data_IF_813959973680
#
_entry.id   IF_813959973680
#
_cell.length_a   1.000
_cell.length_b   1.000
_cell.length_c   1.000
_cell.angle_alpha   90.00
_cell.angle_beta   90.00
_cell.angle_gamma   90.00
#
_symmetry.space_group_name_H-M   'P 1'
#
loop_
_entity.id
_entity.type
_entity.pdbx_description
1 polymer ?
#
# COMPACT_ATOMS: atom_id res chain seq x y z
N UNK A 1 -19.22 20.92 28.57
CA UNK A 1 -18.54 19.69 27.99
C UNK A 1 -17.64 19.19 28.50
N UNK A 2 -17.62 17.85 28.41
CA UNK A 2 -16.59 17.24 29.62
C UNK A 2 -15.37 17.24 28.38
N UNK A 3 -13.80 17.77 29.26
CA UNK A 3 -12.60 17.87 28.34
C UNK A 3 -12.22 16.38 27.31
N UNK A 4 -12.78 15.26 27.70
CA UNK A 4 -12.47 13.94 27.30
C UNK A 4 -12.71 14.45 25.85
N UNK A 5 -14.00 14.42 25.80
CA UNK A 5 -14.76 14.38 24.53
C UNK A 5 -14.26 15.31 23.54
N UNK A 6 -13.62 16.35 23.56
CA UNK A 6 -12.86 17.74 23.05
C UNK A 6 -11.69 17.42 22.56
N UNK A 7 -11.15 16.85 23.63
CA UNK A 7 -9.68 15.82 23.04
C UNK A 7 -10.21 14.70 21.99
N UNK A 8 -10.79 13.81 22.04
CA UNK A 8 -11.26 12.39 21.05
C UNK A 8 -11.77 13.40 19.97
N UNK A 9 -12.29 14.48 19.87
CA UNK A 9 -12.55 15.07 18.51
C UNK A 9 -11.74 15.61 18.08
N UNK A 10 -10.33 16.13 18.29
CA UNK A 10 -9.45 16.86 17.86
C UNK A 10 -8.68 15.65 17.15
N UNK A 11 -8.27 14.56 18.20
CA UNK A 11 -7.36 13.30 17.34
C UNK A 11 -8.01 12.95 16.12
N UNK A 12 -9.73 12.63 16.40
CA UNK A 12 -10.63 12.12 15.29
C UNK A 12 -10.72 12.91 13.94
N UNK A 13 -10.14 14.25 14.26
CA UNK A 13 -9.99 15.29 13.33
C UNK A 13 -8.51 15.04 12.27
N UNK A 14 -7.85 14.78 13.67
CA UNK A 14 -5.98 14.75 13.02
C UNK A 14 -6.25 13.56 12.62
N UNK A 15 -6.59 12.69 12.65
CA UNK A 15 -6.21 11.20 12.17
C UNK A 15 -7.18 11.32 10.83
N UNK A 16 -8.17 11.94 10.90
CA UNK A 16 -8.76 12.21 9.04
C UNK A 16 -7.58 13.20 8.35
N UNK A 17 -7.22 14.03 9.02
CA UNK A 17 -6.39 14.90 7.78
C UNK A 17 -4.85 14.07 7.48
N UNK A 18 -4.62 13.22 8.54
CA UNK A 18 -3.35 12.03 8.30
C UNK A 18 -3.49 11.43 7.23
N UNK A 19 -5.34 10.98 7.18
CA UNK A 19 -5.37 9.82 6.20
C UNK A 19 -5.47 10.38 4.63
N UNK A 20 -6.04 11.21 4.61
CA UNK A 20 -6.17 12.37 3.40
C UNK A 20 -4.78 12.12 3.01
N UNK A 21 -3.58 12.74 3.72
CA UNK A 21 -2.07 12.99 3.24
C UNK A 21 -1.59 11.92 3.05
N UNK A 22 -1.85 11.15 3.44
CA UNK A 22 -1.34 9.29 3.02
C UNK A 22 -1.82 8.98 1.54
N UNK A 23 -3.22 9.17 1.72
CA UNK A 23 -3.75 8.46 0.18
C UNK A 23 -3.57 9.77 -0.37
N UNK A 24 -3.25 10.75 -0.54
CA UNK A 24 -2.30 11.98 -1.73
C UNK A 24 -0.82 11.60 -1.85
N UNK A 25 -0.29 11.07 -1.20
CA UNK A 25 0.72 10.40 -1.17
C UNK A 25 0.80 9.47 -1.48
N UNK A 26 0.22 8.44 -1.54
CA UNK A 26 -0.03 6.92 -2.23
C UNK A 26 -0.35 7.46 -3.60
N UNK A 27 -1.22 8.30 -4.26
CA UNK A 27 -1.71 8.51 -5.63
C UNK A 27 -0.63 9.33 -6.13
N UNK A 28 0.71 10.31 -5.54
CA UNK A 28 2.06 10.40 -6.33
C UNK A 28 2.69 9.81 -6.37
N UNK A 29 2.69 8.20 -5.70
CA UNK A 29 3.73 7.48 -5.56
C UNK A 29 2.70 6.50 -6.55
N UNK A 30 2.02 5.86 -6.81
CA UNK A 30 0.92 5.53 -7.99
C UNK A 30 1.74 6.22 -9.53
N UNK A 31 1.31 7.51 -9.94
CA UNK A 31 1.22 8.47 -10.88
C UNK A 31 3.03 8.14 -11.57
N UNK A 32 3.53 8.12 -10.02
CA UNK A 32 5.23 8.38 -10.68
C UNK A 32 5.28 6.98 -10.93
N UNK A 33 5.17 5.89 -9.81
CA UNK A 33 5.42 4.47 -10.32
C UNK A 33 5.21 4.15 -11.34
N UNK A 34 3.76 3.69 -11.48
CA UNK A 34 3.42 3.14 -12.90
C UNK A 34 3.75 3.80 -14.32
N UNK A 35 3.85 5.40 -13.97
CA UNK A 35 4.51 6.21 -15.29
C UNK A 35 6.09 5.62 -15.44
N UNK A 36 6.71 5.82 -14.92
CA UNK A 36 8.25 5.57 -14.76
C UNK A 36 8.50 4.33 -14.93
N UNK A 37 7.75 3.18 -14.24
CA UNK A 37 8.10 1.54 -14.97
C UNK A 37 7.20 1.73 -15.95
N UNK A 38 6.16 1.97 -16.61
CA UNK A 38 5.98 1.75 -18.04
C UNK A 38 6.69 2.44 -19.15
N UNK A 39 7.37 3.69 -18.91
CA UNK A 39 8.55 4.00 -19.59
C UNK A 39 10.34 3.11 -19.32
N UNK A 40 10.49 2.52 -18.57
CA UNK A 40 11.76 1.87 -18.22
C UNK A 40 11.15 0.49 -18.47
N UNK A 41 10.38 -0.39 -18.57
CA UNK A 41 9.80 -2.14 -19.07
C UNK A 41 9.93 -2.22 -17.24
N UNK A 42 9.76 -1.63 -16.73
CA UNK A 42 10.49 -2.14 -15.47
C UNK A 42 9.02 -2.69 -14.42
N UNK A 43 8.76 -4.15 -13.91
CA UNK A 43 7.44 -4.40 -14.02
C UNK A 43 7.86 -4.61 -12.54
N UNK A 44 9.19 -4.15 -11.89
CA UNK A 44 9.38 -3.78 -10.21
C UNK A 44 8.60 -2.54 -10.15
N UNK A 45 8.51 -1.48 -10.90
CA UNK A 45 8.28 0.08 -10.42
C UNK A 45 7.00 -0.43 -11.17
N UNK A 46 5.94 -0.74 -12.24
CA UNK A 46 4.45 -1.02 -12.35
C UNK A 46 4.00 -1.65 -11.45
N UNK A 47 4.73 -2.60 -10.67
CA UNK A 47 3.90 -3.81 -9.50
C UNK A 47 3.75 -2.86 -8.09
N UNK A 48 4.77 -1.70 -8.34
CA UNK A 48 4.59 -0.79 -6.72
C UNK A 48 3.99 -0.06 -7.16
N UNK A 49 4.16 0.52 -8.37
CA UNK A 49 2.78 1.61 -8.68
C UNK A 49 1.51 0.78 -7.92
N UNK A 50 1.04 0.01 -8.65
CA UNK A 50 -0.37 -0.93 -8.98
C UNK A 50 -0.86 -1.05 -7.24
N UNK A 51 0.25 -1.14 -6.23
CA UNK A 51 0.48 -1.61 -4.76
C UNK A 51 -0.69 0.03 -4.31
N UNK A 52 0.35 0.82 -4.73
CA UNK A 52 0.26 2.08 -4.07
C UNK A 52 -1.78 2.34 -4.80
N UNK A 53 -1.77 2.11 -5.70
CA UNK A 53 -3.59 2.80 -6.07
C UNK A 53 -4.45 1.57 -5.28
N UNK A 54 -3.76 0.64 -5.21
CA UNK A 54 -4.78 -0.27 -4.46
C UNK A 54 -4.80 0.28 -2.89
N UNK A 55 -3.83 0.73 -2.21
CA UNK A 55 -4.01 1.50 -1.12
C UNK A 55 -4.63 2.39 -0.90
N UNK A 56 -5.33 3.68 -2.22
CA UNK A 56 -5.63 4.55 -2.04
C UNK A 56 -7.34 4.23 -1.81
N UNK A 57 -7.53 3.11 -2.53
CA UNK A 57 -9.30 2.67 -2.29
C UNK A 57 -9.05 1.60 -0.78
N UNK A 58 -8.04 1.36 0.15
CA UNK A 58 -8.16 1.02 1.49
C UNK A 58 -8.36 2.17 2.03
N UNK A 59 -7.10 3.54 1.65
CA UNK A 59 -7.18 4.38 2.14
C UNK A 59 -8.30 5.25 2.26
N UNK A 60 -9.00 5.32 1.12
CA UNK A 60 -10.72 6.26 0.80
C UNK A 60 -11.48 5.62 1.90
N UNK A 61 -11.48 3.74 1.95
CA UNK A 61 -12.23 3.16 2.60
C UNK A 61 -12.51 3.58 4.27
N UNK A 62 -11.33 3.79 4.88
CA UNK A 62 -10.80 4.35 5.97
C UNK A 62 -11.09 5.30 6.45
N UNK A 63 -11.15 6.38 5.34
CA UNK A 63 -11.72 8.05 5.76
C UNK A 63 -13.12 7.97 5.71
N UNK A 64 -13.64 7.06 5.06
CA UNK A 64 -15.01 6.97 5.11
C UNK A 64 -15.80 6.49 5.98
N UNK A 65 -15.24 5.65 6.93
CA UNK A 65 -15.29 4.72 7.56
C UNK A 65 -15.52 5.83 8.83
N UNK A 66 -14.17 6.57 9.10
CA UNK A 66 -13.82 7.40 10.47
C UNK A 66 -14.78 8.47 10.58
N UNK A 67 -15.04 9.29 9.49
CA UNK A 67 -16.65 10.40 8.78
C UNK A 67 -17.58 9.83 8.95
N UNK A 68 -18.21 7.77 8.86
CA UNK A 68 -19.13 7.57 9.43
C UNK A 68 -18.79 7.50 10.52
N UNK A 69 -18.47 6.82 11.33
CA UNK A 69 -18.17 6.75 12.92
C UNK A 69 -18.55 8.02 13.69
N UNK A 70 -17.63 9.57 13.37
CA UNK A 70 -18.01 10.98 13.43
C UNK A 70 -19.32 11.12 13.33
N UNK A 71 -20.13 10.73 12.65
CA UNK A 71 -21.08 11.37 12.40
C UNK A 71 -22.01 10.43 12.90
N UNK A 72 -21.66 9.09 13.68
CA UNK A 72 -23.11 8.50 15.01
C UNK A 72 -23.22 7.25 14.03
N UNK A 73 -23.43 6.76 12.47
CA UNK A 73 -24.01 6.32 12.06
C UNK A 73 -23.11 4.57 12.45
N UNK A 74 -24.95 3.63 12.16
CA UNK A 74 -24.82 2.36 13.04
C UNK A 74 -23.04 1.16 12.52
N UNK A 75 -22.29 0.76 13.64
CA UNK A 75 -21.15 0.05 13.12
C UNK A 75 -21.56 -0.99 11.99
N UNK A 76 -22.87 -1.85 12.10
CA UNK A 76 -23.06 -3.20 11.23
C UNK A 76 -23.04 -2.47 10.01
N UNK A 77 -23.56 -1.32 9.37
CA UNK A 77 -23.11 -0.92 8.07
C UNK A 77 -22.04 -0.60 7.33
N UNK A 78 -21.21 -0.02 8.52
CA UNK A 78 -19.49 0.08 8.15
C UNK A 78 -18.48 -1.17 7.84
N UNK A 79 -18.96 -2.43 9.30
CA UNK A 79 -18.28 -3.24 8.97
C UNK A 79 -18.78 -4.04 7.79
N UNK A 80 -20.16 -4.15 7.12
CA UNK A 80 -19.97 -4.48 5.82
C UNK A 80 -19.40 -4.05 4.45
N UNK A 81 -19.46 -2.98 4.65
CA UNK A 81 -18.93 -1.89 3.55
C UNK A 81 -17.04 -2.38 3.25
N UNK A 82 -16.76 -2.46 5.03
CA UNK A 82 -15.06 -2.47 4.56
C UNK A 82 -14.77 -4.14 4.71
N UNK A 83 -15.86 -5.07 4.67
CA UNK A 83 -15.56 -6.42 4.58
C UNK A 83 -15.72 -6.70 2.72
N UNK A 84 -16.73 -5.65 2.18
CA UNK A 84 -16.53 -6.00 0.82
C UNK A 84 -15.35 -5.38 -0.15
N UNK A 85 -15.17 -4.11 0.65
CA UNK A 85 -13.70 -3.69 -0.07
C UNK A 85 -12.77 -4.23 0.26
N UNK A 86 -12.60 -5.06 1.43
CA UNK A 86 -11.07 -5.76 1.08
C UNK A 86 -10.95 -6.75 0.43
N UNK A 87 -11.67 -7.74 0.36
CA UNK A 87 -12.09 -8.85 -0.08
C UNK A 87 -11.60 -8.49 -2.09
N UNK A 88 -11.95 -7.30 -2.15
CA UNK A 88 -12.13 -6.74 -3.29
C UNK A 88 -10.64 -6.48 -3.76
N UNK A 89 -9.94 -5.79 -2.65
CA UNK A 89 -8.24 -5.47 -2.45
C UNK A 89 -7.74 -6.72 -2.45
N UNK A 90 -8.15 -7.62 -1.46
CA UNK A 90 -7.10 -9.18 -1.74
C UNK A 90 -6.92 -9.46 -3.42
N UNK A 91 -8.37 -10.02 -3.77
CA UNK A 91 -8.18 -10.25 -5.16
C UNK A 91 -7.40 -9.74 -6.09
N UNK A 92 -7.74 -8.36 -6.22
CA UNK A 92 -6.83 -7.91 -7.19
C UNK A 92 -5.17 -8.03 -6.70
N UNK A 93 -4.90 -8.00 -5.41
CA UNK A 93 -3.69 -8.32 -4.90
C UNK A 93 -3.13 -9.28 -5.48
N UNK A 94 -3.81 -10.49 -5.48
CA UNK A 94 -3.43 -11.87 -6.26
C UNK A 94 -3.51 -11.78 -7.47
N UNK A 95 -4.03 -11.23 -8.08
CA UNK A 95 -4.34 -11.46 -9.45
C UNK A 95 -2.79 -10.37 -9.79
N UNK A 96 -2.54 -9.45 -9.16
CA UNK A 96 -1.42 -8.54 -9.19
C UNK A 96 -0.20 -9.27 -9.11
N UNK A 97 -0.17 -10.22 -8.16
CA UNK A 97 0.84 -11.25 -7.92
C UNK A 97 0.84 -12.30 -8.72
N UNK A 98 -0.26 -12.87 -9.70
CA UNK A 98 0.30 -13.78 -10.73
C UNK A 98 0.37 -13.11 -11.83
N UNK A 99 0.19 -12.02 -12.57
CA UNK A 99 0.81 -11.07 -13.35
C UNK A 99 2.56 -11.00 -12.92
N UNK A 100 2.66 -10.41 -12.33
CA UNK A 100 3.80 -10.13 -11.78
C UNK A 100 4.97 -11.14 -12.03
N UNK A 101 4.42 -12.26 -11.41
CA UNK A 101 5.40 -13.92 -11.62
C UNK A 101 5.25 -13.79 -13.06
N UNK A 102 3.96 -13.98 -14.12
CA UNK A 102 4.41 -14.19 -15.13
C UNK A 102 5.03 -14.19 -15.74
N UNK A 103 4.96 -12.75 -15.71
CA UNK A 103 5.84 -11.33 -16.90
C UNK A 103 7.45 -11.43 -16.30
N UNK A 104 7.82 -11.34 -15.08
CA UNK A 104 8.91 -11.92 -14.44
C UNK A 104 9.86 -12.72 -14.75
N UNK A 105 8.97 -14.32 -14.78
CA UNK A 105 9.23 -15.42 -15.37
C UNK A 105 9.93 -15.22 -17.05
N UNK A 106 8.67 -14.76 -17.18
CA UNK A 106 9.11 -14.26 -19.18
C UNK A 106 9.85 -13.43 -19.41
N UNK A 107 10.12 -12.77 -18.65
CA UNK A 107 11.48 -11.91 -19.07
C UNK A 107 13.05 -12.29 -18.26
N UNK A 108 12.78 -13.12 -17.61
CA UNK A 108 14.09 -13.96 -16.86
C UNK A 108 14.10 -15.14 -17.88
N UNK A 109 13.25 -15.64 -19.01
CA UNK A 109 13.53 -16.37 -20.13
C UNK A 109 14.57 -16.07 -21.29
N UNK A 110 13.53 -14.54 -21.58
CA UNK A 110 13.94 -13.97 -23.04
C UNK A 110 15.03 -12.87 -22.66
N UNK A 111 15.65 -13.05 -21.43
CA UNK A 111 16.57 -11.91 -20.91
C UNK A 111 16.23 -10.49 -21.68
N UNK A 112 14.90 -10.20 -21.36
CA UNK A 112 14.20 -8.70 -21.36
C UNK A 112 15.30 -7.79 -20.10
N UNK A 113 15.46 -7.05 -20.69
CA UNK A 113 16.10 -5.93 -19.45
C UNK A 113 14.94 -5.14 -19.26
N UNK A 114 14.87 -4.04 -17.74
CA UNK A 114 14.71 -3.16 -17.78
C UNK A 114 15.53 -1.55 -18.11
N UNK A 115 14.80 -0.84 -18.39
CA UNK A 115 15.87 0.41 -18.15
C UNK A 115 15.59 1.65 -16.71
N UNK A 116 16.98 1.88 -16.54
CA UNK A 116 17.14 2.39 -15.31
C UNK A 116 16.23 3.46 -15.47
N UNK A 117 15.33 4.16 -14.28
CA UNK A 117 14.69 5.26 -14.02
C UNK A 117 14.77 5.75 -12.88
N UNK A 118 15.60 6.75 -13.36
CA UNK A 118 15.46 8.20 -12.06
C UNK A 118 14.87 8.78 -11.44
N UNK A 119 13.33 9.06 -12.12
CA UNK A 119 12.01 8.94 -10.96
C UNK A 119 11.57 7.84 -10.17
N UNK A 120 11.46 6.47 -11.03
CA UNK A 120 11.67 5.48 -10.07
C UNK A 120 12.51 5.22 -8.99
N UNK A 121 13.33 5.77 -9.30
CA UNK A 121 14.56 5.66 -7.44
C UNK A 121 14.41 6.72 -7.34
N UNK A 122 13.99 8.37 -7.55
CA UNK A 122 13.94 9.28 -6.75
C UNK A 122 12.13 8.71 -5.35
N UNK A 123 11.42 8.12 -6.43
CA UNK A 123 10.07 8.03 -5.60
C UNK A 123 10.58 7.02 -4.53
N UNK A 124 10.69 6.25 -4.90
CA UNK A 124 11.44 4.84 -3.69
C UNK A 124 12.20 5.71 -2.67
N UNK A 125 12.88 6.34 -2.69
CA UNK A 125 13.56 6.93 -1.87
C UNK A 125 12.73 7.85 -0.99
N UNK A 126 12.05 8.83 -1.49
CA UNK A 126 11.29 9.23 -0.82
C UNK A 126 10.15 8.64 -0.02
N UNK A 127 9.38 7.46 -0.72
CA UNK A 127 8.84 6.67 -0.35
C UNK A 127 9.48 5.89 1.10
N UNK A 128 10.70 5.52 1.12
CA UNK A 128 11.58 4.73 2.31
C UNK A 128 11.28 5.93 3.52
N UNK A 129 11.47 7.09 3.11
CA UNK A 129 11.38 8.11 4.31
C UNK A 129 9.36 8.37 4.90
N UNK A 130 8.90 8.70 4.19
CA UNK A 130 7.55 8.96 3.97
C UNK A 130 6.59 8.27 5.27
N UNK A 131 7.06 6.86 4.43
CA UNK A 131 5.98 5.99 5.18
C UNK A 131 6.35 5.13 6.62
N UNK A 132 7.62 5.18 7.07
CA UNK A 132 7.51 4.76 8.10
C UNK A 132 7.39 6.30 9.18
N UNK A 133 7.51 7.12 8.52
CA UNK A 133 6.58 8.43 9.12
C UNK A 133 5.27 8.31 9.20
N UNK A 134 4.02 8.52 8.54
CA UNK A 134 3.02 7.55 7.83
C UNK A 134 2.94 6.94 9.08
N UNK A 135 3.36 5.76 9.01
CA UNK A 135 3.22 4.66 10.26
C UNK A 135 2.96 5.13 11.75
N UNK A 136 3.88 5.64 11.74
CA UNK A 136 3.94 6.36 13.05
C UNK A 136 3.22 7.07 13.99
N UNK A 137 2.81 8.03 12.84
CA UNK A 137 1.62 9.08 12.92
C UNK A 137 0.12 8.40 13.09
N UNK A 138 -0.04 7.20 12.65
CA UNK A 138 -1.52 6.52 12.13
C UNK A 138 -1.17 5.49 13.78
N UNK A 139 -0.31 4.71 13.94
CA UNK A 139 -0.15 4.03 14.92
C UNK A 139 -0.44 4.70 16.22
N UNK A 140 -0.03 5.94 16.98
CA UNK A 140 -0.16 6.58 17.67
C UNK A 140 -1.69 7.05 17.90
N UNK A 141 -2.46 7.53 16.62
CA UNK A 141 -3.86 7.81 16.78
C UNK A 141 -4.77 6.69 17.21
N UNK A 142 -4.44 5.55 16.05
CA UNK A 142 -4.77 4.85 16.57
C UNK A 142 -4.95 4.06 17.85
N UNK A 143 -3.85 3.86 18.68
CA UNK A 143 -4.04 3.83 19.75
C UNK A 143 -4.74 4.71 21.27
N UNK A 144 -4.98 6.08 20.37
CA UNK A 144 -5.25 6.93 21.53
C UNK A 144 -7.05 6.78 20.90
N UNK A 145 -7.80 6.59 19.65
CA UNK A 145 -9.17 6.98 19.36
C UNK A 145 -9.59 4.98 19.76
N UNK A 146 -8.56 3.91 20.01
CA UNK A 146 -9.07 2.95 20.08
C UNK A 146 -9.61 2.24 18.47
N UNK A 147 -8.97 2.57 17.07
CA UNK A 147 -9.67 2.21 16.07
C UNK A 147 -8.20 1.39 15.90
N UNK A 148 -8.14 -0.26 15.80
CA UNK A 148 -7.95 -1.46 15.23
C UNK A 148 -7.54 -1.24 13.30
N UNK A 149 -8.43 -0.54 12.64
CA UNK A 149 -7.70 -0.49 11.24
C UNK A 149 -7.32 0.57 10.99
N UNK A 150 -6.82 1.85 11.99
CA UNK A 150 -5.96 3.14 11.99
C UNK A 150 -5.21 1.89 12.29
N UNK A 151 -4.70 1.55 12.97
CA UNK A 151 -3.14 0.48 12.94
C UNK A 151 -2.66 -0.50 12.01
N UNK A 152 -3.59 -0.95 11.98
CA UNK A 152 -2.98 -1.56 10.80
C UNK A 152 -3.12 -1.25 9.56
N UNK A 153 -3.67 0.09 9.34
CA UNK A 153 -3.67 0.87 7.55
C UNK A 153 -2.14 1.30 8.61
N UNK A 154 -1.84 1.64 9.09
CA UNK A 154 -0.47 2.30 9.55
C UNK A 154 0.63 1.04 9.27
N UNK A 155 0.04 -0.12 9.57
CA UNK A 155 1.17 -1.16 9.48
C UNK A 155 1.46 -1.91 7.91
N UNK A 156 0.26 -1.46 7.49
CA UNK A 156 0.94 -1.52 5.60
C UNK A 156 1.24 -0.47 5.46
N UNK A 157 1.67 0.58 5.67
CA UNK A 157 2.57 1.57 5.01
C UNK A 157 4.67 1.24 5.62
N UNK A 158 4.20 0.52 6.32
CA UNK A 158 5.69 0.19 6.91
C UNK A 158 6.06 -1.42 5.93
N UNK A 159 4.91 -2.05 4.81
CA UNK A 159 5.01 -3.13 4.08
C UNK A 159 5.52 -1.76 3.12
N UNK A 160 4.45 -1.21 2.75
CA UNK A 160 5.48 0.14 1.53
C UNK A 160 6.81 -0.02 1.74
N UNK A 161 7.09 0.93 2.68
CA UNK A 161 8.30 1.05 2.85
C UNK A 161 9.66 -0.08 2.39
N UNK A 162 8.99 -1.22 2.95
CA UNK A 162 9.93 -2.44 2.74
C UNK A 162 10.19 -2.48 0.76
N UNK A 163 8.90 -2.75 0.20
CA UNK A 163 8.69 -2.72 -0.83
C UNK A 163 9.45 -1.39 -1.99
N UNK A 164 9.32 -0.68 -1.15
CA UNK A 164 10.36 0.81 -2.22
C UNK A 164 11.18 0.94 -1.93
N UNK A 165 12.05 -0.05 -0.83
CA UNK A 165 13.49 -0.69 -0.59
C UNK A 165 13.84 -1.95 -1.57
N UNK A 166 13.04 -2.66 -2.02
CA UNK A 166 13.55 -3.38 -2.73
C UNK A 166 13.43 -3.17 -4.16
N UNK A 167 12.47 -2.06 -4.57
CA UNK A 167 12.58 -1.12 -6.22
C UNK A 167 14.05 -0.36 -5.88
N UNK A 168 14.24 0.28 -4.94
CA UNK A 168 15.32 0.92 -5.26
C UNK A 168 16.45 0.21 -4.97
N UNK A 169 16.68 -1.12 -4.65
CA UNK A 169 17.62 -1.98 -4.51
C UNK A 169 17.64 -2.81 -6.53
N UNK A 170 16.54 -3.32 -6.16
CA UNK A 170 16.70 -3.64 -8.08
C UNK A 170 16.85 -2.21 -8.83
N UNK A 171 16.54 -1.30 -8.55
CA UNK A 171 16.37 -0.32 -9.98
C UNK A 171 18.31 0.34 -9.30
N UNK A 172 18.72 0.33 -8.16
CA UNK A 172 20.33 0.31 -8.19
C UNK A 172 21.09 -0.59 -8.88
N UNK A 173 20.72 -1.87 -8.55
CA UNK A 173 20.90 -2.75 -9.64
C UNK A 173 21.48 -2.86 -11.13
N UNK A 174 20.18 -2.46 -11.55
CA UNK A 174 20.25 -2.61 -13.16
C UNK A 174 21.28 -1.18 -13.70
N UNK A 175 20.88 -0.11 -12.69
CA UNK A 175 21.41 1.32 -13.06
C UNK A 175 23.51 0.93 -12.86
N UNK A 176 23.64 0.18 -11.73
CA UNK A 176 25.06 0.72 -11.68
C UNK A 176 25.96 -0.67 -12.12
N UNK A 177 25.26 -2.00 -12.84
CA UNK A 177 25.39 -3.20 -12.92
C UNK A 177 25.15 -3.90 -14.41
N UNK A 178 24.01 -2.94 -14.48
CA UNK A 178 23.27 -3.25 -15.81
C UNK A 178 23.00 -4.72 -15.82
N UNK A 179 22.68 -5.28 -14.83
CA UNK A 179 22.05 -6.24 -14.42
C UNK A 179 20.67 -6.82 -15.25
N UNK A 180 20.87 -6.97 -16.30
CA UNK A 180 18.98 -7.22 -16.69
C UNK A 180 18.19 -8.40 -15.78
N UNK A 181 18.76 -9.25 -15.35
CA UNK A 181 17.92 -9.72 -14.19
C UNK A 181 17.43 -9.24 -12.97
N UNK A 182 17.96 -8.09 -12.50
CA UNK A 182 18.12 -7.64 -11.15
C UNK A 182 16.54 -6.86 -10.97
N UNK A 183 15.89 -6.21 -11.77
CA UNK A 183 14.20 -5.88 -12.07
C UNK A 183 13.17 -7.17 -12.10
N UNK A 184 13.49 -7.97 -12.62
CA UNK A 184 12.17 -9.28 -12.52
C UNK A 184 12.56 -10.47 -11.15
N UNK A 185 14.01 -10.53 -10.45
CA UNK A 185 14.23 -11.28 -9.49
C UNK A 185 13.61 -9.80 -7.97
N UNK A 186 13.55 -8.69 -8.27
CA UNK A 186 13.49 -8.11 -7.18
C UNK A 186 11.71 -7.74 -7.47
N UNK A 187 10.87 -7.70 -8.58
CA UNK A 187 9.48 -8.17 -8.54
C UNK A 187 9.17 -9.18 -7.73
N UNK A 188 9.88 -10.03 -8.13
CA UNK A 188 9.79 -11.83 -7.60
C UNK A 188 9.78 -11.36 -5.99
N UNK A 189 10.56 -10.66 -5.72
CA UNK A 189 10.62 -10.97 -4.34
C UNK A 189 9.33 -9.98 -3.31
N UNK A 190 8.94 -8.64 -4.17
CA UNK A 190 8.20 -7.67 -4.06
C UNK A 190 6.69 -8.61 -4.08
N UNK A 191 6.57 -9.40 -4.97
CA UNK A 191 5.57 -10.33 -4.53
C UNK A 191 5.20 -11.45 -3.36
N UNK A 192 6.43 -11.71 -3.42
CA UNK A 192 6.06 -12.43 -1.85
C UNK A 192 4.94 -11.53 -0.82
N UNK A 193 6.14 -10.09 -0.73
CA UNK A 193 4.99 -9.25 0.33
C UNK A 193 3.54 -8.81 -0.33
N UNK A 194 3.78 -8.50 -1.56
CA UNK A 194 1.69 -8.63 -1.79
C UNK A 194 1.11 -9.95 -2.05
N UNK A 195 1.47 -11.36 -2.28
CA UNK A 195 1.00 -12.09 -2.41
C UNK A 195 0.77 -12.25 -0.53
N UNK A 196 1.35 -12.45 0.51
CA UNK A 196 1.33 -12.56 1.66
C UNK A 196 -0.22 -11.36 2.12
N UNK A 197 -0.30 -10.40 1.84
CA UNK A 197 -1.01 -9.23 1.99
C UNK A 197 -2.18 -9.38 1.57
N UNK A 198 -2.12 -9.79 -0.13
CA UNK A 198 -3.46 -10.58 -0.54
C UNK A 198 -3.86 -12.38 0.32
N UNK A 199 -3.61 -12.49 0.49
CA UNK A 199 -3.41 -13.64 1.43
C UNK A 199 -4.49 -13.65 2.62
N UNK A 200 -3.39 -12.63 3.30
CA UNK A 200 -4.11 -12.73 4.75
C UNK A 200 -5.86 -11.84 4.61
N UNK A 201 -5.48 -10.58 3.66
CA UNK A 201 -7.17 -10.03 3.48
C UNK A 201 -8.16 -11.31 3.05
N UNK A 202 -7.59 -12.11 2.11
CA UNK A 202 -8.79 -13.46 2.22
C UNK A 202 -9.18 -13.79 2.95
N UNK A 203 -8.24 -14.57 3.77
CA UNK A 203 -8.47 -15.18 5.01
C UNK A 203 -9.34 -14.91 5.62
N UNK A 204 -9.19 -13.16 6.50
CA UNK A 204 -10.01 -12.52 7.18
C UNK A 204 -11.78 -13.58 7.44
N UNK A 205 -12.06 -13.52 5.92
CA UNK A 205 -13.41 -12.98 5.57
C UNK A 205 -13.90 -14.81 5.89
N UNK A 206 -12.79 -15.59 5.38
CA UNK A 206 -13.28 -17.19 5.71
C UNK A 206 -13.66 -17.44 7.34
N UNK A 207 -13.30 -17.03 7.79
CA UNK A 207 -12.78 -17.34 9.45
C UNK A 207 -13.60 -16.83 10.33
N UNK A 208 -14.03 -16.07 9.81
CA UNK A 208 -15.76 -15.00 10.76
C UNK A 208 -16.69 -14.97 9.47
N UNK A 209 -17.67 -16.00 9.85
CA UNK A 209 -19.13 -16.54 9.32
C UNK A 209 -19.77 -15.30 10.65
N UNK A 210 -20.93 -14.07 9.90
CA UNK A 210 -21.86 -13.32 9.81
C UNK A 210 -22.01 -14.19 11.27
N UNK A 211 -21.84 -13.18 12.78
CA UNK A 211 -22.97 -13.12 13.79
C UNK A 211 -23.12 -11.95 14.02
#
# INVERSE_FOLDING_TARGET
MKPFVIAKNADMTTAIRVEYFSTGWMAFEFLIGFWSGFQAGSILLIAFGLDSFLEIISGATLIWRLKTESNGASASAVARAEQRSSLVVGCVLLLLSLYVIGVSGFNLVTHAAAESSMSGIGIAIASIIVMPFLTLRKRHLGHKLNSPALIEDGMCNITCAYMAATVLIGSLLTWLFNWWWADSVAALILVYFVASEGWKLSLIHISEPTR
#
